data_IF_010556586676
#
_entry.id   IF_010556586676
#
_cell.length_a   1.000
_cell.length_b   1.000
_cell.length_c   1.000
_cell.angle_alpha   90.00
_cell.angle_beta   90.00
_cell.angle_gamma   90.00
#
_symmetry.space_group_name_H-M   'P 1'
#
loop_
_entity.id
_entity.type
_entity.pdbx_description
1 polymer ?
#
# COMPACT_ATOMS: atom_id res chain seq x y z
N UNK A 1 31.80 -13.76 -7.88
CA UNK A 1 30.90 -14.71 -7.46
C UNK A 1 30.46 -13.85 -6.36
N UNK A 2 28.98 -12.89 -6.99
CA UNK A 2 28.80 -12.22 -5.18
C UNK A 2 28.30 -13.12 -4.41
N UNK A 3 28.60 -12.51 -3.61
CA UNK A 3 27.37 -13.09 -2.46
C UNK A 3 26.32 -12.07 -2.28
N UNK A 4 25.24 -12.62 -2.00
CA UNK A 4 23.88 -12.36 -2.39
C UNK A 4 23.55 -12.05 -0.56
N UNK A 5 23.40 -11.04 -0.52
CA UNK A 5 22.90 -10.41 1.08
C UNK A 5 21.88 -11.67 1.04
N UNK A 6 22.07 -12.27 1.98
CA UNK A 6 20.82 -13.24 2.74
C UNK A 6 19.41 -12.31 2.81
N UNK A 7 18.64 -11.58 1.94
CA UNK A 7 17.45 -11.52 2.45
C UNK A 7 16.78 -11.55 3.57
N UNK A 8 16.91 -11.86 4.38
CA UNK A 8 16.27 -12.56 5.99
C UNK A 8 14.50 -12.00 5.48
N UNK A 9 14.12 -12.92 4.85
CA UNK A 9 12.52 -13.26 4.48
C UNK A 9 12.12 -13.13 5.91
N UNK A 10 11.18 -11.85 6.40
CA UNK A 10 10.20 -11.99 7.73
C UNK A 10 8.97 -13.05 7.62
N UNK A 11 8.72 -13.13 8.25
CA UNK A 11 7.05 -12.91 8.16
C UNK A 11 6.18 -11.60 8.82
N UNK A 12 5.33 -11.36 7.88
CA UNK A 12 4.30 -10.30 8.54
C UNK A 12 2.71 -11.17 8.54
N UNK A 13 2.18 -10.51 9.38
CA UNK A 13 0.85 -10.92 9.29
C UNK A 13 -0.11 -10.01 8.49
N UNK A 14 -0.55 -10.19 7.58
CA UNK A 14 -1.28 -9.01 6.95
C UNK A 14 -3.20 -9.67 7.04
N UNK A 15 -3.85 -8.71 6.91
CA UNK A 15 -5.49 -9.22 6.96
C UNK A 15 -5.88 -9.45 5.91
N UNK A 16 -6.94 -10.58 5.54
CA UNK A 16 -7.61 -10.61 4.42
C UNK A 16 -8.51 -9.42 3.84
N UNK A 17 -8.51 -9.80 2.71
CA UNK A 17 -9.73 -9.18 2.19
C UNK A 17 -10.99 -9.31 2.34
N UNK A 18 -12.13 -8.88 2.79
CA UNK A 18 -13.80 -9.16 3.31
C UNK A 18 -14.81 -9.34 1.71
N UNK A 19 -14.21 -8.56 0.71
CA UNK A 19 -15.20 -8.86 -0.08
C UNK A 19 -14.79 -9.55 -1.35
N UNK A 20 -15.68 -10.42 -1.58
CA UNK A 20 -14.93 -11.33 -2.29
C UNK A 20 -16.56 -11.38 -3.34
N UNK A 21 -16.03 -11.61 -5.27
CA UNK A 21 -16.91 -11.40 -6.36
C UNK A 21 -17.59 -12.25 -6.96
N UNK A 22 -18.50 -12.26 -6.99
CA UNK A 22 -19.28 -13.33 -7.89
C UNK A 22 -18.92 -13.83 -9.06
N UNK A 23 -19.06 -15.41 -9.06
CA UNK A 23 -18.29 -16.18 -9.96
C UNK A 23 -17.01 -16.07 -9.92
N UNK A 24 -16.00 -14.97 -9.29
CA UNK A 24 -14.49 -15.11 -9.65
C UNK A 24 -13.73 -16.08 -7.90
N UNK A 25 -12.36 -16.05 -8.64
CA UNK A 25 -11.83 -16.50 -7.25
C UNK A 25 -11.59 -15.92 -6.58
N UNK A 26 -11.69 -16.28 -5.09
CA UNK A 26 -11.33 -15.42 -3.89
C UNK A 26 -9.80 -15.90 -2.96
N UNK A 27 -8.86 -15.27 -2.02
CA UNK A 27 -8.00 -16.13 -1.91
C UNK A 27 -8.62 -15.37 -0.02
N UNK A 28 -8.39 -15.94 0.83
CA UNK A 28 -9.07 -16.40 2.09
C UNK A 28 -7.81 -15.87 2.69
N UNK A 29 -7.01 -14.70 3.06
CA UNK A 29 -6.04 -14.73 3.57
C UNK A 29 -5.28 -15.09 5.02
N UNK A 30 -4.81 -16.30 5.42
CA UNK A 30 -4.43 -16.71 7.07
C UNK A 30 -2.79 -16.63 7.31
N UNK A 31 -2.69 -15.97 8.01
CA UNK A 31 -0.94 -15.98 8.16
C UNK A 31 -1.21 -15.95 9.42
N UNK A 32 -0.32 -16.89 10.42
CA UNK A 32 0.07 -16.82 11.69
C UNK A 32 1.54 -16.74 12.00
N UNK A 33 2.08 -15.61 12.53
CA UNK A 33 3.45 -15.54 12.46
C UNK A 33 4.09 -16.43 13.55
N UNK A 34 5.28 -16.98 13.55
CA UNK A 34 6.05 -17.78 15.13
C UNK A 34 6.41 -15.77 15.67
N UNK A 35 6.59 -16.09 16.73
CA UNK A 35 7.25 -14.83 17.68
C UNK A 35 8.87 -15.12 17.57
N UNK A 36 9.16 -16.21 17.51
CA UNK A 36 11.01 -16.26 17.16
C UNK A 36 10.82 -17.23 16.18
N UNK A 37 11.52 -16.77 14.99
CA UNK A 37 11.65 -17.57 13.93
C UNK A 37 12.33 -18.52 13.53
N UNK A 38 13.61 -18.91 14.92
CA UNK A 38 14.33 -20.03 15.12
C UNK A 38 13.69 -21.14 15.29
N UNK A 39 12.92 -21.00 15.88
CA UNK A 39 12.01 -21.96 17.31
C UNK A 39 11.39 -23.05 15.92
N UNK A 40 11.86 -24.78 15.77
CA UNK A 40 11.18 -25.44 15.54
C UNK A 40 10.11 -25.53 15.77
N UNK A 41 9.33 -25.57 14.64
CA UNK A 41 7.70 -26.02 14.91
C UNK A 41 6.90 -27.13 14.28
N UNK A 42 6.11 -27.34 14.44
CA UNK A 42 5.16 -28.13 13.49
C UNK A 42 3.94 -27.60 13.42
N UNK A 43 3.14 -27.24 12.52
CA UNK A 43 1.60 -26.79 12.76
C UNK A 43 0.80 -27.58 11.74
N UNK A 44 -0.57 -27.80 12.12
CA UNK A 44 -1.68 -27.69 11.28
C UNK A 44 -2.53 -26.75 11.07
N UNK A 45 -3.90 -26.60 10.62
CA UNK A 45 -4.53 -25.95 10.47
C UNK A 45 -6.21 -27.11 10.18
N UNK A 46 -7.03 -26.14 10.79
CA UNK A 46 -8.54 -26.41 10.62
C UNK A 46 -9.22 -25.35 10.60
N UNK A 47 -10.13 -25.02 9.22
CA UNK A 47 -11.01 -24.16 8.48
C UNK A 47 -12.33 -24.54 9.41
N UNK A 48 -13.07 -23.64 10.05
CA UNK A 48 -14.42 -23.39 10.21
C UNK A 48 -15.35 -22.69 9.18
N UNK A 49 -16.51 -22.43 8.69
CA UNK A 49 -17.43 -21.65 8.17
C UNK A 49 -18.71 -21.97 9.02
N UNK A 50 -19.09 -20.58 9.34
CA UNK A 50 -20.00 -19.60 9.92
C UNK A 50 -21.30 -18.88 8.39
N UNK A 51 -22.13 -19.64 8.14
CA UNK A 51 -23.19 -19.16 7.20
C UNK A 51 -23.84 -17.64 7.90
N UNK A 52 -24.13 -16.72 7.35
CA UNK A 52 -24.80 -15.59 7.43
C UNK A 52 -25.71 -15.75 7.87
N UNK A 53 -26.30 -15.87 9.11
CA UNK A 53 -27.86 -15.75 9.72
C UNK A 53 -27.58 -17.49 11.15
N UNK A 54 -26.46 -18.40 10.85
CA UNK A 54 -26.91 -19.29 11.27
C UNK A 54 -25.62 -18.82 12.86
N UNK A 55 -25.71 -19.97 13.83
CA UNK A 55 -24.82 -19.33 15.18
C UNK A 55 -24.12 -20.23 15.45
N UNK A 56 -23.38 -21.55 14.84
CA UNK A 56 -22.48 -22.20 14.60
C UNK A 56 -21.65 -22.52 13.82
N UNK A 57 -20.52 -22.19 14.07
CA UNK A 57 -18.82 -23.16 13.48
C UNK A 57 -19.13 -24.56 12.65
N UNK A 58 -19.15 -24.71 11.60
CA UNK A 58 -19.25 -25.99 10.89
C UNK A 58 -17.35 -26.09 10.59
N UNK A 59 -16.81 -27.29 11.12
CA UNK A 59 -15.32 -27.42 9.96
C UNK A 59 -15.57 -27.94 8.47
N UNK A 60 -15.11 -27.40 8.13
CA UNK A 60 -14.71 -27.20 6.57
C UNK A 60 -13.53 -28.05 5.94
N UNK A 61 -12.44 -27.91 6.40
CA UNK A 61 -11.64 -28.29 6.18
C UNK A 61 -10.49 -28.60 7.35
N UNK A 62 -9.06 -29.40 6.94
CA UNK A 62 -7.98 -29.71 7.85
C UNK A 62 -6.89 -30.11 6.88
N UNK A 63 -5.96 -28.62 6.98
CA UNK A 63 -4.68 -29.12 6.61
C UNK A 63 -3.40 -29.56 7.33
N UNK A 64 -2.69 -30.71 7.08
CA UNK A 64 -1.33 -31.34 7.34
C UNK A 64 -0.84 -31.83 6.65
N UNK A 65 0.61 -31.20 6.81
CA UNK A 65 1.90 -31.76 6.15
C UNK A 65 1.79 -33.00 5.89
N UNK A 66 1.37 -33.82 6.22
CA UNK A 66 1.17 -35.50 6.24
C UNK A 66 0.31 -35.91 5.86
N UNK A 67 -0.99 -35.67 5.85
CA UNK A 67 -2.44 -35.97 5.50
C UNK A 67 -2.86 -35.42 4.38
N UNK A 68 -2.21 -34.23 3.97
CA UNK A 68 -2.31 -33.19 3.28
C UNK A 68 -3.79 -32.58 2.71
N UNK A 69 -4.26 -32.00 1.86
CA UNK A 69 -5.72 -31.08 2.17
C UNK A 69 -7.12 -32.20 2.36
N UNK A 70 -7.40 -32.58 3.57
CA UNK A 70 -8.76 -32.55 3.62
C UNK A 70 -10.08 -32.33 3.68
N UNK A 71 -10.89 -31.91 2.70
CA UNK A 71 -11.88 -31.42 2.94
C UNK A 71 -13.03 -32.31 3.18
N UNK A 72 -13.96 -31.73 4.49
CA UNK A 72 -14.85 -32.70 5.33
C UNK A 72 -16.15 -31.93 4.66
N UNK A 73 -17.07 -31.01 4.51
CA UNK A 73 -17.66 -30.59 4.34
C UNK A 73 -17.71 -30.30 2.64
N UNK A 74 -18.94 -31.28 2.21
CA UNK A 74 -19.50 -31.22 0.86
C UNK A 74 -19.57 -29.82 0.02
N UNK A 75 -20.19 -28.87 0.71
CA UNK A 75 -20.36 -27.82 -0.07
C UNK A 75 -18.78 -27.19 -0.11
N UNK A 76 -17.68 -27.44 0.55
CA UNK A 76 -16.58 -27.02 -0.11
C UNK A 76 -15.61 -27.71 -1.03
N UNK A 77 -16.05 -28.89 -1.37
CA UNK A 77 -15.73 -29.74 -2.30
C UNK A 77 -15.70 -29.28 -3.30
N UNK A 78 -14.05 -29.76 -4.29
CA UNK A 78 -14.08 -28.89 -5.68
C UNK A 78 -13.93 -27.57 -5.66
N UNK A 79 -14.46 -26.71 -4.46
CA UNK A 79 -14.43 -25.47 -4.63
C UNK A 79 -13.10 -24.68 -3.52
N UNK A 80 -12.51 -25.52 -3.06
CA UNK A 80 -11.40 -25.35 -2.22
C UNK A 80 -10.10 -25.60 -2.39
N UNK A 81 -8.84 -24.70 -2.16
CA UNK A 81 -8.17 -25.33 -3.18
C UNK A 81 -6.48 -24.48 -1.96
N UNK A 82 -5.70 -25.14 -1.71
CA UNK A 82 -4.68 -25.02 -0.75
C UNK A 82 -3.59 -24.31 -1.09
N UNK A 83 -3.79 -22.57 -0.72
CA UNK A 83 -3.01 -21.63 -1.18
C UNK A 83 -1.72 -21.57 0.04
N UNK A 84 -1.85 -21.84 0.91
CA UNK A 84 -0.69 -21.93 1.73
C UNK A 84 0.85 -22.08 1.75
N UNK A 85 1.70 -22.16 2.75
CA UNK A 85 2.98 -22.44 2.75
C UNK A 85 2.74 -24.33 2.62
N UNK A 86 4.02 -24.30 1.77
CA UNK A 86 3.73 -26.13 0.86
C UNK A 86 5.81 -26.25 0.99
N UNK A 87 5.71 -27.79 1.01
CA UNK A 87 6.65 -28.28 1.47
C UNK A 87 7.62 -28.23 2.63
N UNK A 88 7.21 -27.59 4.02
CA UNK A 88 7.39 -27.30 5.11
C UNK A 88 6.57 -27.53 6.12
N UNK A 89 6.67 -28.27 7.61
CA UNK A 89 5.58 -28.54 8.58
C UNK A 89 6.03 -27.42 9.49
N UNK A 90 6.42 -26.67 8.82
CA UNK A 90 6.42 -24.74 10.23
C UNK A 90 5.36 -24.27 9.06
N UNK A 91 4.07 -24.42 9.38
CA UNK A 91 3.02 -23.68 8.40
C UNK A 91 2.94 -22.11 9.07
N UNK A 92 3.19 -20.64 8.10
CA UNK A 92 3.42 -19.83 8.55
C UNK A 92 2.37 -18.89 8.12
N UNK A 93 2.16 -19.33 6.63
CA UNK A 93 1.04 -19.30 5.72
C UNK A 93 -0.02 -20.08 5.48
N UNK A 94 -1.35 -19.93 6.02
CA UNK A 94 -2.28 -21.16 6.16
C UNK A 94 -3.41 -20.57 4.81
N UNK A 95 -3.17 -19.63 4.17
CA UNK A 95 -4.15 -19.28 3.10
C UNK A 95 -4.96 -20.58 2.37
N UNK A 96 -6.22 -20.43 1.90
CA UNK A 96 -7.37 -20.79 1.14
C UNK A 96 -7.87 -20.16 0.05
N UNK A 97 -7.70 -20.92 -1.40
CA UNK A 97 -8.39 -20.33 -2.77
C UNK A 97 -9.73 -20.90 -2.47
N UNK A 98 -10.98 -19.75 -2.32
CA UNK A 98 -11.92 -20.45 -3.39
C UNK A 98 -12.14 -20.56 -4.50
N UNK A 99 -12.62 -21.21 -5.61
CA UNK A 99 -12.68 -21.18 -7.14
C UNK A 99 -14.39 -20.90 -7.47
N UNK A 100 -14.27 -20.48 -8.38
CA UNK A 100 -15.82 -19.79 -8.51
C UNK A 100 -16.89 -19.37 -7.19
N UNK A 101 -16.78 -18.27 -6.58
CA UNK A 101 -17.52 -17.99 -5.51
C UNK A 101 -19.14 -17.38 -5.31
N UNK A 102 -19.63 -18.16 -4.47
CA UNK A 102 -21.04 -17.80 -4.81
C UNK A 102 -21.97 -17.31 -3.69
N UNK A 103 -23.15 -16.57 -3.25
CA UNK A 103 -23.37 -16.22 -1.98
C UNK A 103 -23.31 -17.34 -0.86
N UNK A 104 -23.78 -18.37 -1.33
CA UNK A 104 -23.42 -19.36 -0.07
C UNK A 104 -22.36 -19.30 0.45
N UNK A 105 -21.16 -19.07 0.12
CA UNK A 105 -19.88 -19.10 0.93
C UNK A 105 -19.58 -17.35 1.24
N UNK A 106 -20.74 -16.86 1.41
CA UNK A 106 -20.92 -15.65 2.22
C UNK A 106 -21.04 -15.66 3.85
N UNK A 107 -20.03 -15.39 4.35
CA UNK A 107 -20.12 -15.35 6.03
C UNK A 107 -18.74 -15.23 6.74
N UNK A 108 -19.00 -15.82 7.94
CA UNK A 108 -17.39 -16.17 8.57
C UNK A 108 -16.88 -17.46 8.39
N UNK A 109 -15.65 -16.82 8.45
CA UNK A 109 -14.46 -17.88 7.76
C UNK A 109 -13.81 -17.81 9.73
N UNK A 110 -12.88 -19.34 10.04
CA UNK A 110 -12.52 -19.51 10.97
C UNK A 110 -11.26 -19.76 10.89
N UNK A 111 -9.79 -19.54 10.75
CA UNK A 111 -8.81 -20.41 10.57
C UNK A 111 -8.28 -20.49 12.15
N UNK A 112 -8.90 -22.00 12.75
CA UNK A 112 -7.71 -22.28 13.81
C UNK A 112 -6.17 -23.16 13.05
N UNK A 113 -5.17 -22.56 13.84
CA UNK A 113 -3.91 -22.68 13.86
C UNK A 113 -3.16 -23.62 15.00
N UNK A 114 -3.15 -24.80 15.04
CA UNK A 114 -2.72 -25.12 15.66
C UNK A 114 -1.09 -25.95 15.78
N UNK A 115 -0.45 -25.26 16.86
CA UNK A 115 1.14 -25.26 16.23
C UNK A 115 1.81 -25.61 17.55
N UNK A 116 2.72 -27.05 17.31
CA UNK A 116 3.76 -27.15 18.38
C UNK A 116 5.49 -26.97 17.96
N UNK A 117 5.59 -26.04 19.36
CA UNK A 117 6.72 -25.42 19.34
C UNK A 117 7.60 -26.44 19.66
N UNK A 118 8.96 -27.24 19.56
CA UNK A 118 10.01 -27.55 19.57
C UNK A 118 11.19 -27.04 20.08
N UNK A 119 11.31 -26.90 22.09
CA UNK A 119 12.12 -26.45 22.66
C UNK A 119 13.30 -27.39 23.31
N UNK A 120 14.78 -26.98 23.28
CA UNK A 120 15.12 -27.68 24.01
C UNK A 120 14.93 -29.00 25.85
N UNK A 121 14.40 -29.61 25.71
CA UNK A 121 13.74 -30.34 26.46
C UNK A 121 12.02 -30.09 26.25
N UNK A 122 11.68 -29.63 26.21
CA UNK A 122 9.76 -30.21 25.77
C UNK A 122 9.13 -29.56 24.56
N UNK A 123 8.13 -29.59 24.46
CA UNK A 123 7.01 -29.26 23.27
C UNK A 123 6.03 -28.57 24.12
N UNK A 124 5.85 -27.45 23.58
CA UNK A 124 4.61 -26.59 23.70
C UNK A 124 3.42 -26.33 22.22
N UNK A 125 2.42 -26.39 22.69
CA UNK A 125 1.12 -26.65 22.04
C UNK A 125 0.88 -25.12 22.07
N UNK A 126 0.30 -24.66 20.71
CA UNK A 126 -0.32 -23.31 21.08
C UNK A 126 -1.66 -23.61 20.05
N UNK A 127 -2.68 -22.69 20.11
CA UNK A 127 -3.78 -22.38 19.64
C UNK A 127 -3.78 -21.47 18.98
N UNK A 128 -4.33 -20.83 17.85
CA UNK A 128 -4.65 -19.59 17.40
C UNK A 128 -5.52 -19.64 16.96
N UNK A 129 -6.37 -18.76 16.75
CA UNK A 129 -7.79 -18.20 16.33
C UNK A 129 -7.69 -17.02 15.45
N UNK A 130 -7.92 -17.30 13.56
CA UNK A 130 -8.60 -16.12 13.12
C UNK A 130 -9.76 -15.66 12.53
N UNK A 131 -10.62 -15.31 12.58
CA UNK A 131 -11.83 -14.68 11.89
C UNK A 131 -11.64 -13.88 11.12
N UNK A 132 -12.17 -14.39 9.58
CA UNK A 132 -11.98 -13.26 8.69
C UNK A 132 -13.89 -13.67 8.35
N UNK A 133 -14.50 -12.33 8.06
CA UNK A 133 -15.94 -11.83 7.61
C UNK A 133 -15.44 -12.15 5.68
N UNK A 134 -16.39 -12.52 5.36
CA UNK A 134 -16.38 -12.30 3.39
C UNK A 134 -17.48 -12.15 3.11
N UNK A 135 -17.88 -11.06 2.43
CA UNK A 135 -19.18 -10.73 1.62
C UNK A 135 -18.98 -11.21 0.31
N UNK A 136 -20.22 -10.97 -0.27
CA UNK A 136 -20.12 -11.79 -2.33
C UNK A 136 -20.52 -10.40 -2.84
N UNK A 137 -20.17 -9.97 -3.58
CA UNK A 137 -20.74 -9.10 -4.37
C UNK A 137 -20.82 -8.84 -5.37
N UNK A 138 -21.46 -8.53 -6.48
CA UNK A 138 -21.54 -8.83 -8.05
C UNK A 138 -20.23 -8.05 -8.26
N UNK A 139 -19.74 -6.95 -8.04
CA UNK A 139 -18.91 -5.85 -8.23
C UNK A 139 -17.80 -6.06 -7.38
N UNK A 140 -16.79 -6.09 -7.67
CA UNK A 140 -15.86 -5.44 -6.90
C UNK A 140 -15.58 -3.57 -6.68
N UNK A 141 -15.81 -3.18 -5.62
CA UNK A 141 -15.86 -2.16 -4.89
C UNK A 141 -14.48 -1.76 -5.30
N UNK A 142 -14.00 -0.71 -5.47
CA UNK A 142 -12.93 0.16 -5.27
C UNK A 142 -13.11 0.67 -4.02
N UNK A 143 -11.27 0.54 -2.73
CA UNK A 143 -11.17 1.02 -1.69
C UNK A 143 -11.27 2.29 -1.41
N UNK A 144 -11.78 2.86 -0.92
CA UNK A 144 -12.49 4.07 -0.61
C UNK A 144 -10.78 5.16 -0.01
N UNK A 145 -10.13 4.35 0.73
CA UNK A 145 -8.75 4.89 0.26
C UNK A 145 -8.10 5.28 -1.03
N UNK A 146 -8.51 4.57 -1.52
CA UNK A 146 -7.48 4.60 -3.18
C UNK A 146 -8.08 5.60 -3.96
N UNK A 147 -10.08 5.70 -4.19
CA UNK A 147 -10.67 6.64 -4.11
C UNK A 147 -10.25 7.84 -3.73
N UNK A 148 -9.85 8.31 -2.50
CA UNK A 148 -9.83 9.65 -1.43
C UNK A 148 -8.71 9.94 -1.83
N UNK A 149 -7.41 9.57 -1.88
CA UNK A 149 -5.89 9.69 -2.51
C UNK A 149 -5.74 9.78 -3.50
N UNK A 150 -6.50 9.41 -4.90
CA UNK A 150 -6.27 10.05 -6.26
C UNK A 150 -6.60 11.11 -6.27
N UNK A 151 -7.85 11.51 -5.87
CA UNK A 151 -8.52 12.54 -5.61
C UNK A 151 -7.74 13.73 -5.08
N UNK A 152 -7.05 13.26 -3.90
CA UNK A 152 -6.28 14.48 -2.73
C UNK A 152 -5.39 14.89 -3.57
N UNK A 153 -4.47 13.67 -4.41
CA UNK A 153 -3.30 14.04 -5.30
C UNK A 153 -3.65 14.80 -6.36
N UNK A 154 -4.48 15.20 -6.80
CA UNK A 154 -4.80 16.09 -8.10
C UNK A 154 -4.97 17.13 -7.18
N UNK A 155 -6.01 17.18 -6.07
CA UNK A 155 -6.19 18.98 -5.62
C UNK A 155 -5.03 19.01 -5.32
N UNK A 156 -3.84 18.61 -4.42
CA UNK A 156 -2.88 18.90 -4.15
C UNK A 156 -1.60 19.39 -4.74
N UNK A 157 -2.10 19.05 -6.51
CA UNK A 157 -1.22 19.22 -7.43
C UNK A 157 -1.75 20.53 -8.19
N UNK A 158 -2.96 20.65 -8.25
CA UNK A 158 -3.83 21.88 -8.78
C UNK A 158 -3.31 23.16 -7.90
N UNK A 159 -3.31 22.63 -6.46
CA UNK A 159 -3.57 23.93 -5.41
C UNK A 159 -1.57 24.54 -5.60
N UNK A 160 -0.44 23.58 -5.03
CA UNK A 160 0.57 23.73 -5.54
C UNK A 160 1.35 24.66 -6.69
N UNK A 161 0.51 24.24 -7.96
CA UNK A 161 0.21 24.52 -8.98
C UNK A 161 0.09 26.07 -9.75
N UNK A 162 -0.96 26.36 -9.16
CA UNK A 162 -1.26 27.91 -9.13
C UNK A 162 -0.83 28.74 -8.31
N UNK A 163 -0.22 28.32 -6.97
CA UNK A 163 0.29 28.72 -6.08
C UNK A 163 1.95 28.99 -6.46
N UNK A 164 2.85 28.15 -7.50
CA UNK A 164 3.62 28.50 -7.87
C UNK A 164 3.62 29.47 -8.94
N UNK A 165 2.23 29.29 -9.72
CA UNK A 165 2.11 29.92 -10.91
C UNK A 165 2.13 31.70 -10.69
N UNK A 166 1.19 31.85 -9.17
CA UNK A 166 0.95 33.00 -8.55
C UNK A 166 2.17 33.84 -8.19
N UNK A 167 2.82 32.83 -7.12
CA UNK A 167 4.30 33.59 -6.72
C UNK A 167 5.33 34.05 -8.20
N UNK A 168 5.32 33.22 -9.25
CA UNK A 168 6.18 33.13 -10.54
C UNK A 168 5.42 34.78 -11.17
N UNK A 169 4.18 34.81 -11.17
CA UNK A 169 3.69 35.95 -11.73
C UNK A 169 3.74 37.32 -10.87
N UNK A 170 3.86 37.62 -9.75
CA UNK A 170 4.11 38.23 -8.66
C UNK A 170 5.87 38.55 -8.59
N UNK A 171 6.50 37.77 -8.18
CA UNK A 171 8.00 37.84 -8.83
C UNK A 171 8.60 38.65 -10.11
N UNK A 172 7.64 37.89 -10.77
CA UNK A 172 7.82 38.42 -12.30
C UNK A 172 7.64 39.61 -12.64
N UNK A 173 5.66 40.53 -12.34
CA UNK A 173 5.69 42.27 -11.90
C UNK A 173 7.05 42.91 -11.43
N UNK A 174 7.12 42.38 -10.12
CA UNK A 174 8.27 43.02 -8.99
C UNK A 174 9.55 43.31 -9.92
N UNK A 175 9.88 42.37 -10.84
CA UNK A 175 10.99 42.75 -11.10
C UNK A 175 11.22 43.49 -12.67
N UNK A 176 10.11 42.90 -13.27
CA UNK A 176 10.13 44.08 -14.70
C UNK A 176 9.70 45.22 -14.13
N UNK A 177 8.84 45.72 -12.87
CA UNK A 177 8.89 47.12 -12.26
C UNK A 177 10.05 47.97 -11.63
N UNK A 178 10.92 47.14 -11.48
CA UNK A 178 12.28 47.67 -11.11
C UNK A 178 13.03 47.13 -11.88
N UNK A 179 13.43 46.89 -12.56
CA UNK A 179 14.07 47.01 -14.09
C UNK A 179 13.87 48.11 -14.93
N UNK A 180 12.86 48.37 -14.94
CA UNK A 180 11.87 49.48 -15.79
C UNK A 180 12.94 51.24 -15.05
N UNK A 181 12.18 51.36 -13.87
CA UNK A 181 13.30 52.07 -12.98
C UNK A 181 14.55 51.97 -13.32
N UNK A 182 15.52 50.85 -13.20
CA UNK A 182 16.74 50.68 -13.46
C UNK A 182 17.16 51.53 -14.93
N UNK A 183 16.31 51.27 -15.94
CA UNK A 183 16.46 51.56 -17.11
C UNK A 183 16.08 53.16 -17.83
N UNK A 184 15.37 53.60 -16.29
CA UNK A 184 15.32 54.89 -16.49
C UNK A 184 16.12 55.74 -15.53
N UNK A 185 16.76 55.07 -14.75
CA UNK A 185 17.92 56.24 -13.95
C UNK A 185 19.34 56.06 -15.06
N UNK A 186 19.68 54.63 -15.69
CA UNK A 186 20.51 54.88 -16.59
C UNK A 186 20.13 55.63 -17.68
N UNK A 187 19.06 55.76 -18.22
CA UNK A 187 18.87 57.16 -19.74
C UNK A 187 18.51 58.21 -19.01
N UNK A 188 18.40 58.48 -17.95
CA UNK A 188 18.58 59.81 -17.44
C UNK A 188 19.91 59.53 -16.94
N UNK A 189 21.02 59.48 -16.63
CA UNK A 189 22.44 58.87 -16.29
C UNK A 189 22.70 59.63 -18.03
N UNK A 190 22.53 58.83 -18.90
CA UNK A 190 22.97 59.35 -20.09
C UNK A 190 22.69 60.37 -20.32
N UNK A 191 21.48 60.94 -20.76
CA UNK A 191 20.87 62.21 -20.51
C UNK A 191 22.21 63.60 -19.73
N UNK A 192 22.37 63.34 -18.69
CA UNK A 192 22.93 63.73 -17.35
C UNK A 192 24.61 64.40 -18.02
N UNK A 193 25.41 63.29 -18.94
CA UNK A 193 26.44 63.04 -19.18
C UNK A 193 26.49 64.03 -20.57
N UNK A 194 25.30 63.66 -21.69
CA UNK A 194 25.26 65.13 -22.93
C UNK A 194 25.12 66.18 -22.47
N UNK A 195 24.44 66.24 -21.39
CA UNK A 195 24.44 67.89 -20.89
C UNK A 195 25.54 68.18 -20.32
N UNK A 196 26.38 67.62 -19.40
CA UNK A 196 27.44 68.16 -18.91
C UNK A 196 28.73 68.47 -20.32
N UNK A 197 28.57 67.55 -21.49
CA UNK A 197 29.36 67.64 -22.33
C UNK A 197 29.11 68.94 -23.15
N UNK A 198 27.63 69.28 -23.43
CA UNK A 198 27.25 70.20 -23.59
C UNK A 198 27.33 72.20 -23.22
N UNK A 199 27.69 71.57 -21.79
CA UNK A 199 28.41 73.23 -20.99
C UNK A 199 29.34 73.40 -21.16
N UNK A 200 30.40 72.72 -21.30
CA UNK A 200 31.87 72.48 -21.47
C UNK A 200 32.13 72.95 -23.14
N UNK A 201 31.55 73.28 -24.01
CA UNK A 201 32.07 73.19 -25.40
C UNK A 201 31.46 74.72 -25.45
N UNK A 202 30.85 75.28 -24.72
CA UNK A 202 30.69 77.47 -24.99
C UNK A 202 31.31 78.05 -24.79
N UNK A 203 32.85 77.78 -23.98
CA UNK A 203 33.86 78.55 -23.41
C UNK A 203 35.28 78.79 -23.47
N UNK A 204 35.77 78.72 -25.23
CA UNK A 204 37.15 79.35 -25.39
C UNK A 204 36.61 79.84 -26.86
N UNK A 205 37.05 81.29 -26.30
CA UNK A 205 37.20 82.30 -27.11
C UNK A 205 38.81 82.48 -26.86
N UNK A 206 39.60 82.17 -28.05
CA UNK A 206 40.85 83.10 -28.22
C UNK A 206 41.39 84.00 -28.17
N UNK A 207 42.37 84.69 -27.69
CA UNK A 207 43.11 85.91 -28.45
C UNK A 207 42.88 87.28 -29.07
N UNK A 208 43.07 87.74 -28.56
CA UNK A 208 43.77 88.90 -28.72
C UNK A 208 44.01 90.25 -27.72
#
# INVERSE_FOLDING_TARGET
>A
MGLLSSCWAGCVEVDSHTEAVFGMTFKILCISCKKRSETSAEAYTEWYFREKGTDTFTRILRYDPDALLEVVDERFQDLVVWNGSKNTRDLQDLSIFLTNVTYEQAGEYLCRVDRNLTFDGYVYNIVINKTIHVEVVDKANRDMASIVSEIMMYVLIVVLTIWLVAEMIYCYKKIAAATEAAAQENASEYLAITSESKENCAGVQVAE
#
